data_IF_281955807093
#
_entry.id   IF_281955807093
#
_cell.length_a   1.000
_cell.length_b   1.000
_cell.length_c   1.000
_cell.angle_alpha   90.00
_cell.angle_beta   90.00
_cell.angle_gamma   90.00
#
_symmetry.space_group_name_H-M   'P 1'
#
loop_
_entity.id
_entity.type
_entity.pdbx_description
1 polymer ?
#
# COMPACT_ATOMS: atom_id res chain seq x y z
N UNK A 1 -7.66 -14.30 -8.93
CA UNK A 1 -8.70 -13.51 -8.88
C UNK A 1 -9.35 -14.60 -8.65
N UNK A 2 -10.98 -13.94 -8.03
CA UNK A 2 -12.20 -15.27 -7.57
C UNK A 2 -12.45 -15.35 -9.15
N UNK A 3 -12.86 -16.87 -8.66
CA UNK A 3 -13.00 -17.92 -9.62
C UNK A 3 -14.49 -17.76 -10.23
N UNK A 4 -15.04 -17.62 -11.00
CA UNK A 4 -16.65 -17.49 -11.55
C UNK A 4 -16.64 -18.06 -12.27
N UNK A 5 -15.98 -18.98 -13.42
CA UNK A 5 -16.33 -19.86 -14.34
C UNK A 5 -16.54 -21.55 -13.73
N UNK A 6 -17.87 -21.32 -13.83
CA UNK A 6 -18.56 -22.81 -13.08
C UNK A 6 -17.82 -24.10 -13.68
N UNK A 7 -17.47 -24.01 -14.97
CA UNK A 7 -16.74 -25.80 -15.32
C UNK A 7 -15.41 -25.49 -14.29
N UNK A 8 -14.79 -24.61 -14.25
CA UNK A 8 -13.37 -24.35 -13.17
C UNK A 8 -13.76 -24.37 -11.67
N UNK A 9 -14.97 -23.74 -11.15
CA UNK A 9 -15.18 -24.33 -9.90
C UNK A 9 -15.67 -25.74 -9.54
N UNK A 10 -16.22 -26.36 -10.84
CA UNK A 10 -16.63 -27.59 -10.30
C UNK A 10 -15.42 -28.72 -10.51
N UNK A 11 -14.24 -28.21 -11.44
CA UNK A 11 -12.74 -29.21 -11.65
C UNK A 11 -11.88 -29.08 -10.39
N UNK A 12 -12.04 -27.35 -9.38
CA UNK A 12 -11.36 -27.76 -8.42
C UNK A 12 -12.28 -28.10 -7.41
N UNK A 13 -13.25 -28.17 -7.21
CA UNK A 13 -14.04 -28.88 -6.30
C UNK A 13 -13.32 -30.23 -6.56
N UNK A 14 -13.86 -30.59 -7.53
CA UNK A 14 -13.34 -32.45 -7.22
C UNK A 14 -12.03 -32.53 -7.20
N UNK A 15 -11.06 -31.53 -7.26
CA UNK A 15 -9.72 -31.70 -6.64
C UNK A 15 -9.51 -31.68 -5.35
N UNK A 16 -10.31 -30.80 -4.75
CA UNK A 16 -10.24 -30.47 -3.76
C UNK A 16 -11.00 -31.50 -2.88
N UNK A 17 -11.88 -32.76 -2.92
CA UNK A 17 -12.50 -33.20 -2.81
C UNK A 17 -11.38 -34.92 -2.93
N UNK A 18 -10.89 -34.44 -4.02
CA UNK A 18 -10.00 -35.83 -4.32
C UNK A 18 -8.46 -35.86 -3.86
N UNK A 19 -8.11 -34.35 -3.12
CA UNK A 19 -6.48 -33.93 -2.37
C UNK A 19 -5.85 -34.00 -3.43
N UNK A 20 -5.85 -33.73 -4.82
CA UNK A 20 -5.34 -33.70 -6.00
C UNK A 20 -4.20 -32.89 -5.67
N UNK A 21 -2.66 -33.34 -5.62
CA UNK A 21 -1.41 -32.58 -5.17
C UNK A 21 -1.13 -31.67 -6.14
N UNK A 22 -1.36 -31.83 -7.71
CA UNK A 22 -1.47 -31.25 -8.93
C UNK A 22 -2.07 -29.96 -9.01
N UNK A 23 -3.06 -29.70 -8.15
CA UNK A 23 -4.08 -28.49 -8.24
C UNK A 23 -3.15 -27.29 -7.01
N UNK A 24 -2.03 -28.08 -6.29
CA UNK A 24 -1.83 -27.40 -4.95
C UNK A 24 -0.97 -25.63 -5.73
N UNK A 25 -1.43 -24.51 -4.93
CA UNK A 25 -0.88 -23.74 -5.72
C UNK A 25 -1.25 -22.95 -6.20
N UNK A 26 -2.22 -24.04 -7.35
CA UNK A 26 -3.60 -23.13 -8.69
C UNK A 26 -4.54 -22.77 -8.33
N UNK A 27 -4.98 -23.24 -6.88
CA UNK A 27 -6.02 -22.68 -6.16
C UNK A 27 -6.02 -22.82 -5.02
N UNK A 28 -6.78 -21.74 -4.12
CA UNK A 28 -6.94 -21.63 -2.80
C UNK A 28 -8.73 -21.64 -2.63
N UNK A 29 -8.93 -22.42 -1.71
CA UNK A 29 -10.80 -22.71 -1.21
C UNK A 29 -10.76 -21.62 -0.25
N UNK A 30 -11.96 -20.62 -0.60
CA UNK A 30 -12.41 -20.13 0.58
C UNK A 30 -13.82 -21.13 1.19
N UNK A 31 -13.79 -20.99 2.59
CA UNK A 31 -14.59 -21.74 2.73
C UNK A 31 -15.65 -21.02 4.28
N UNK A 32 -16.79 -20.55 3.44
CA UNK A 32 -17.81 -19.38 4.27
C UNK A 32 -18.41 -19.41 4.98
N UNK A 33 -18.57 -20.55 5.93
CA UNK A 33 -19.21 -21.38 6.84
C UNK A 33 -18.02 -21.21 8.00
N UNK A 34 -16.80 -20.81 7.78
CA UNK A 34 -15.92 -20.70 9.08
C UNK A 34 -15.02 -19.89 8.68
N UNK A 35 -15.12 -18.78 7.55
CA UNK A 35 -14.21 -17.78 7.12
C UNK A 35 -12.79 -18.14 7.04
N UNK A 36 -12.64 -19.67 6.43
CA UNK A 36 -10.72 -19.95 6.71
C UNK A 36 -10.99 -20.65 5.29
N UNK A 37 -9.96 -20.31 4.84
CA UNK A 37 -8.49 -20.95 3.45
C UNK A 37 -7.97 -21.76 3.27
N UNK A 38 -8.01 -22.81 2.41
CA UNK A 38 -7.19 -23.78 2.12
C UNK A 38 -6.75 -24.53 0.70
N UNK A 39 -5.47 -25.23 0.76
CA UNK A 39 -5.39 -25.55 -0.69
C UNK A 39 -5.73 -26.96 -0.92
N UNK A 40 -6.15 -27.20 -1.88
CA UNK A 40 -6.36 -28.30 -2.50
C UNK A 40 -5.88 -29.98 -1.61
N UNK A 41 -4.88 -30.29 -1.18
CA UNK A 41 -4.40 -31.26 0.08
C UNK A 41 -4.66 -31.16 0.96
N UNK A 42 -5.53 -29.88 1.39
CA UNK A 42 -6.02 -30.28 3.14
C UNK A 42 -6.50 -31.39 3.40
N UNK A 43 -6.31 -31.72 4.69
CA UNK A 43 -6.88 -32.96 5.53
C UNK A 43 -7.96 -32.72 5.63
N UNK A 44 -8.28 -31.31 6.23
CA UNK A 44 -9.46 -30.74 7.39
C UNK A 44 -11.19 -31.54 6.33
N UNK A 45 -11.85 -31.29 7.61
CA UNK A 45 -13.57 -32.09 6.68
C UNK A 45 -13.50 -31.14 5.92
N UNK A 46 -14.04 -31.62 4.80
CA UNK A 46 -14.30 -31.24 3.07
C UNK A 46 -15.75 -30.50 3.28
N UNK A 47 -15.48 -29.41 2.90
CA UNK A 47 -17.27 -28.62 2.72
C UNK A 47 -17.78 -28.69 1.44
N UNK A 48 -19.19 -28.52 1.98
CA UNK A 48 -20.07 -28.70 0.78
C UNK A 48 -20.24 -27.98 -0.96
N UNK A 49 -20.27 -28.07 -1.27
CA UNK A 49 -20.00 -26.63 -2.84
C UNK A 49 -20.70 -25.59 -2.69
N UNK A 50 -21.67 -25.15 -2.37
CA UNK A 50 -22.39 -24.41 -1.76
C UNK A 50 -21.78 -23.43 -0.53
N UNK A 51 -20.73 -23.91 -0.02
CA UNK A 51 -20.33 -23.07 1.25
C UNK A 51 -18.97 -22.81 0.99
N UNK A 52 -18.72 -22.77 -0.26
CA UNK A 52 -16.97 -22.51 -0.51
C UNK A 52 -17.10 -21.66 -1.74
N UNK A 53 -15.94 -21.05 -2.30
CA UNK A 53 -15.40 -20.09 -2.95
C UNK A 53 -13.90 -20.50 -3.17
N UNK A 54 -13.58 -20.27 -4.82
CA UNK A 54 -12.33 -20.39 -5.21
C UNK A 54 -11.40 -19.22 -5.32
N UNK A 55 -10.07 -19.04 -5.15
CA UNK A 55 -9.51 -17.81 -5.64
C UNK A 55 -8.14 -18.46 -6.08
N UNK A 56 -7.14 -18.19 -7.15
CA UNK A 56 -6.02 -18.11 -7.63
C UNK A 56 -4.83 -17.97 -7.10
N UNK A 57 -4.94 -16.77 -6.07
CA UNK A 57 -4.16 -16.52 -5.01
C UNK A 57 -4.59 -16.26 -3.81
N UNK A 58 -3.64 -16.70 -2.84
CA UNK A 58 -3.99 -16.58 -0.96
C UNK A 58 -4.19 -15.50 -0.57
N UNK A 59 -3.78 -14.31 -1.33
CA UNK A 59 -3.76 -12.97 -1.00
C UNK A 59 -5.02 -12.04 -0.98
N UNK A 60 -5.86 -12.89 -2.07
CA UNK A 60 -7.16 -12.46 -2.46
C UNK A 60 -8.25 -13.06 -1.26
N UNK A 61 -7.83 -14.67 -0.77
CA UNK A 61 -8.61 -15.18 -0.15
C UNK A 61 -8.87 -14.04 1.32
N UNK A 62 -7.52 -13.88 1.74
CA UNK A 62 -7.48 -13.46 2.58
C UNK A 62 -7.74 -11.92 2.68
N UNK A 63 -7.69 -11.18 1.31
CA UNK A 63 -8.11 -9.70 1.07
C UNK A 63 -9.87 -9.57 1.34
N UNK A 64 -10.54 -11.35 1.06
CA UNK A 64 -12.17 -11.22 0.71
C UNK A 64 -12.14 -11.83 2.97
N UNK A 65 -11.15 -11.49 3.21
CA UNK A 65 -11.72 -12.09 4.96
C UNK A 65 -11.49 -13.26 5.17
N UNK A 66 -11.14 -14.34 4.42
CA UNK A 66 -10.75 -15.70 4.88
C UNK A 66 -9.52 -15.99 5.81
N UNK A 67 -9.40 -16.47 6.84
CA UNK A 67 -8.21 -16.38 7.61
C UNK A 67 -7.49 -17.79 6.78
N UNK A 68 -6.07 -18.02 6.89
CA UNK A 68 -5.17 -19.53 6.81
C UNK A 68 -5.83 -20.53 7.43
N UNK A 69 -5.63 -21.70 7.07
CA UNK A 69 -6.02 -23.05 7.47
C UNK A 69 -4.67 -22.81 8.16
N UNK A 70 -5.53 -23.35 9.83
CA UNK A 70 -4.17 -23.78 10.55
C UNK A 70 -3.85 -25.49 10.05
N UNK A 71 -4.17 -26.11 9.59
CA UNK A 71 -3.64 -27.76 8.84
C UNK A 71 -3.21 -27.72 7.96
N UNK A 72 -3.33 -26.86 6.90
CA UNK A 72 -2.89 -26.91 5.52
C UNK A 72 -1.87 -25.72 5.50
N UNK A 73 -1.68 -24.79 6.15
CA UNK A 73 -0.83 -23.56 6.90
C UNK A 73 -0.84 -23.15 5.11
N UNK A 74 -1.72 -22.44 3.85
CA UNK A 74 -2.19 -22.05 2.91
C UNK A 74 -0.57 -21.27 2.24
N UNK A 75 -0.01 -19.89 3.35
CA UNK A 75 0.37 -19.03 3.47
C UNK A 75 2.39 -19.73 3.29
N UNK A 76 2.21 -21.30 3.96
CA UNK A 76 3.21 -21.99 4.26
C UNK A 76 3.73 -22.58 2.64
N UNK A 77 2.93 -23.63 2.25
CA UNK A 77 3.02 -24.56 1.42
C UNK A 77 2.75 -24.50 0.31
N UNK A 78 2.73 -22.96 -0.24
CA UNK A 78 2.13 -23.26 -1.60
C UNK A 78 3.21 -23.49 -2.81
N UNK A 79 4.97 -22.98 -2.21
CA UNK A 79 6.14 -23.05 -2.75
C UNK A 79 7.04 -22.85 -2.03
N UNK A 80 7.58 -24.34 -1.36
CA UNK A 80 8.60 -24.11 -0.22
C UNK A 80 9.88 -22.80 -1.34
N UNK A 81 10.66 -22.44 -0.13
CA UNK A 81 11.79 -21.13 -0.63
C UNK A 81 12.66 -21.83 -0.94
N UNK A 82 13.74 -21.40 -1.53
CA UNK A 82 14.75 -22.72 -1.68
C UNK A 82 15.24 -21.95 -0.79
N UNK A 83 16.62 -23.11 0.06
CA UNK A 83 16.95 -23.09 0.96
C UNK A 83 17.75 -22.36 1.34
N UNK A 84 18.80 -21.03 0.21
CA UNK A 84 19.15 -19.67 0.55
C UNK A 84 18.09 -19.15 0.93
N UNK A 85 16.99 -18.85 0.66
CA UNK A 85 15.67 -18.31 0.67
C UNK A 85 15.28 -18.12 2.46
N UNK A 86 14.82 -19.67 2.83
CA UNK A 86 14.00 -19.76 3.94
C UNK A 86 15.59 -19.57 4.79
N UNK A 87 16.56 -20.11 4.71
CA UNK A 87 17.69 -19.22 5.45
C UNK A 87 17.75 -17.88 6.10
N UNK A 88 17.45 -17.08 4.73
CA UNK A 88 17.38 -15.79 4.72
C UNK A 88 16.01 -15.20 5.44
N UNK A 89 15.25 -16.01 6.07
CA UNK A 89 14.34 -15.90 6.43
C UNK A 89 14.24 -16.53 8.44
N UNK A 90 14.80 -17.11 8.22
CA UNK A 90 15.17 -17.50 9.86
C UNK A 90 16.10 -16.64 10.38
N UNK A 91 16.79 -15.92 9.72
CA UNK A 91 18.18 -15.55 9.97
C UNK A 91 17.09 -13.92 10.70
N UNK A 92 16.39 -13.28 10.02
CA UNK A 92 15.30 -12.95 10.12
C UNK A 92 14.45 -12.85 11.19
N UNK A 93 14.18 -14.17 11.43
CA UNK A 93 13.18 -14.80 12.64
C UNK A 93 13.69 -15.11 14.13
N UNK A 94 15.25 -15.33 13.53
CA UNK A 94 16.46 -15.98 15.01
C UNK A 94 16.66 -14.11 15.64
N UNK A 95 16.74 -13.07 14.72
CA UNK A 95 17.16 -11.99 15.15
C UNK A 95 16.15 -10.68 14.84
N UNK A 96 14.75 -10.87 15.13
CA UNK A 96 13.84 -10.24 14.94
C UNK A 96 13.81 -8.89 15.49
N UNK A 97 14.98 -8.08 16.33
CA UNK A 97 15.48 -6.90 16.06
C UNK A 97 16.62 -6.64 15.48
N UNK A 98 16.69 -6.84 14.65
CA UNK A 98 18.38 -6.30 14.08
C UNK A 98 17.66 -6.45 12.40
N UNK A 99 18.30 -5.65 11.90
CA UNK A 99 18.77 -5.30 10.45
C UNK A 99 19.71 -6.16 9.74
N UNK A 100 19.11 -7.41 8.52
CA UNK A 100 20.06 -8.99 7.82
C UNK A 100 20.29 -7.32 6.69
N UNK A 101 21.73 -7.34 6.86
CA UNK A 101 22.16 -6.67 5.65
C UNK A 101 22.75 -7.86 4.49
N UNK A 102 23.07 -6.88 3.18
CA UNK A 102 23.58 -7.86 2.62
C UNK A 102 24.52 -8.48 2.69
N UNK A 103 25.38 -7.64 3.48
CA UNK A 103 27.04 -8.05 4.01
C UNK A 103 26.25 -9.41 4.52
N UNK A 104 25.79 -9.38 5.88
CA UNK A 104 25.25 -10.35 6.93
C UNK A 104 24.82 -11.84 5.99
N UNK A 105 23.67 -11.52 5.20
CA UNK A 105 23.82 -12.56 4.01
C UNK A 105 25.00 -13.24 3.11
N UNK A 106 25.65 -12.41 2.86
CA UNK A 106 26.96 -13.16 2.43
C UNK A 106 28.00 -13.68 3.57
N UNK A 107 27.89 -13.32 4.87
CA UNK A 107 28.49 -14.16 5.79
C UNK A 107 28.02 -15.49 6.14
N UNK A 108 26.71 -15.75 5.76
CA UNK A 108 26.11 -17.08 6.05
C UNK A 108 25.47 -17.83 4.85
N UNK A 109 26.33 -17.67 3.46
CA UNK A 109 27.02 -17.80 2.22
C UNK A 109 25.37 -17.82 1.46
N UNK A 110 24.60 -16.76 1.71
CA UNK A 110 23.41 -16.49 0.63
C UNK A 110 23.54 -15.53 0.19
N UNK A 111 23.34 -15.53 -1.24
CA UNK A 111 22.90 -14.48 -2.38
C UNK A 111 22.30 -13.45 -1.97
N UNK A 112 22.74 -12.10 -2.15
CA UNK A 112 21.47 -11.48 -1.66
C UNK A 112 20.52 -10.90 -2.68
N UNK A 113 21.06 -10.74 -4.04
CA UNK A 113 19.99 -10.91 -5.29
C UNK A 113 19.40 -12.19 -5.94
N UNK A 114 19.53 -13.80 -5.03
CA UNK A 114 18.77 -14.87 -5.27
C UNK A 114 17.40 -14.38 -4.16
N UNK A 115 17.35 -14.03 -3.24
CA UNK A 115 16.79 -13.49 -2.00
C UNK A 115 15.77 -12.89 -2.78
N UNK A 116 16.29 -11.21 -2.92
CA UNK A 116 15.48 -10.27 -3.64
C UNK A 116 14.92 -10.34 -5.02
N UNK A 117 14.99 -11.26 -5.79
CA UNK A 117 14.78 -11.97 -6.90
C UNK A 117 13.58 -12.73 -6.84
N UNK A 118 13.51 -13.88 -5.38
CA UNK A 118 12.60 -14.52 -5.31
C UNK A 118 11.70 -13.92 -4.28
N UNK A 119 11.90 -12.99 -3.55
CA UNK A 119 11.30 -12.12 -2.95
C UNK A 119 10.16 -11.27 -3.97
N UNK A 120 10.83 -10.59 -4.90
CA UNK A 120 10.13 -10.07 -5.74
C UNK A 120 8.86 -10.61 -6.93
N UNK A 121 9.89 -11.94 -6.63
CA UNK A 121 8.86 -13.16 -8.10
C UNK A 121 7.30 -13.21 -6.87
N UNK A 122 7.73 -13.85 -5.51
CA UNK A 122 6.82 -14.91 -4.93
C UNK A 122 6.23 -14.22 -4.28
N UNK A 123 6.16 -12.33 -3.27
CA UNK A 123 5.65 -11.80 -2.34
C UNK A 123 5.54 -10.27 -2.84
N UNK A 124 5.75 -10.11 -4.57
CA UNK A 124 5.85 -8.48 -4.85
C UNK A 124 6.28 -7.46 -3.90
N UNK A 125 7.29 -7.97 -3.19
CA UNK A 125 7.86 -6.83 -2.21
C UNK A 125 9.27 -7.55 -2.00
N UNK A 126 10.35 -6.46 -1.66
CA UNK A 126 11.99 -6.73 -1.24
C UNK A 126 12.25 -7.68 0.19
N UNK A 127 12.89 -8.44 0.27
CA UNK A 127 13.18 -9.04 1.57
C UNK A 127 13.70 -7.69 2.76
N UNK A 128 13.99 -6.65 2.02
CA UNK A 128 14.22 -5.49 3.22
C UNK A 128 12.93 -5.08 4.16
N UNK A 129 11.69 -4.95 2.71
CA UNK A 129 10.48 -4.67 3.34
C UNK A 129 9.89 -5.46 4.19
N UNK A 130 9.95 -6.81 3.68
CA UNK A 130 9.71 -7.84 4.73
C UNK A 130 10.44 -7.65 6.03
N UNK A 131 11.73 -8.01 6.34
CA UNK A 131 12.43 -7.89 7.73
C UNK A 131 11.77 -6.88 8.37
N UNK A 132 11.58 -5.43 7.39
CA UNK A 132 11.10 -4.21 8.44
C UNK A 132 9.59 -4.47 9.11
N UNK A 133 9.26 -4.84 8.12
CA UNK A 133 7.17 -5.61 8.73
C UNK A 133 7.70 -6.39 9.96
N UNK A 134 8.40 -7.40 9.89
CA UNK A 134 8.65 -8.51 10.78
C UNK A 134 9.29 -7.79 11.97
N UNK A 135 9.91 -7.32 12.24
CA UNK A 135 10.98 -6.10 13.55
C UNK A 135 9.28 -5.57 13.99
N UNK A 136 8.96 -4.23 13.36
CA UNK A 136 7.28 -3.60 13.26
C UNK A 136 6.34 -4.39 14.23
N UNK A 137 6.29 -5.86 13.80
CA UNK A 137 5.38 -6.96 14.35
C UNK A 137 5.69 -7.29 15.76
N UNK A 138 7.10 -7.75 16.09
CA UNK A 138 7.41 -8.22 17.06
C UNK A 138 7.83 -7.50 17.93
N UNK A 139 8.20 -6.17 17.69
CA UNK A 139 8.04 -5.02 18.86
C UNK A 139 6.77 -4.76 19.67
N UNK A 140 5.43 -5.25 18.92
CA UNK A 140 4.00 -4.95 18.75
C UNK A 140 3.65 -6.32 20.29
N UNK A 141 4.73 -6.82 20.18
CA UNK A 141 4.28 -8.12 21.22
C UNK A 141 4.78 -8.28 22.46
N UNK A 142 6.00 -7.53 22.24
CA UNK A 142 6.66 -7.94 23.54
C UNK A 142 5.87 -6.40 24.23
N UNK A 143 5.52 -5.47 24.00
CA UNK A 143 4.83 -4.25 24.65
C UNK A 143 3.71 -4.62 25.45
N UNK A 144 3.29 -5.92 24.48
CA UNK A 144 2.14 -6.90 25.41
C UNK A 144 2.40 -7.32 26.91
N UNK A 145 3.71 -7.51 27.28
CA UNK A 145 4.10 -8.29 27.92
C UNK A 145 4.32 -7.82 29.54
N UNK A 146 4.44 -6.16 29.37
CA UNK A 146 4.83 -5.22 30.54
C UNK A 146 5.71 -5.04 30.73
N UNK A 147 6.92 -4.82 30.23
CA UNK A 147 8.32 -4.44 30.45
C UNK A 147 8.22 -3.10 30.65
N UNK A 148 9.82 -2.07 31.35
CA UNK A 148 9.58 -1.19 31.09
C UNK A 148 10.91 -1.00 29.63
N UNK A 149 10.28 0.96 29.44
CA UNK A 149 10.07 1.53 27.63
C UNK A 149 12.20 1.66 27.70
N UNK A 150 12.60 1.90 28.54
CA UNK A 150 13.98 2.24 28.81
C UNK A 150 15.05 0.51 28.16
N UNK A 151 14.59 0.07 28.94
CA UNK A 151 15.40 -1.13 28.66
C UNK A 151 15.30 -1.79 27.13
N UNK A 152 13.72 -1.72 26.80
CA UNK A 152 13.23 -2.88 25.82
C UNK A 152 14.05 -1.82 24.55
N UNK A 153 14.27 -0.29 24.61
CA UNK A 153 14.49 0.56 23.52
C UNK A 153 15.77 0.19 23.18
N UNK A 154 16.81 -0.53 24.42
CA UNK A 154 18.13 -0.78 24.27
C UNK A 154 18.54 -1.77 23.77
N UNK A 155 17.46 -2.91 24.28
CA UNK A 155 17.26 -4.21 23.32
C UNK A 155 17.19 -4.65 22.33
N UNK A 156 16.44 -3.50 21.58
CA UNK A 156 15.76 -3.86 20.42
C UNK A 156 16.63 -3.12 19.62
N UNK A 157 17.77 -2.97 19.44
CA UNK A 157 18.77 -2.68 18.76
C UNK A 157 18.44 -0.91 18.07
N UNK A 158 17.96 -0.04 18.76
CA UNK A 158 17.50 1.42 18.43
C UNK A 158 18.73 2.23 19.01
N UNK A 159 19.43 2.74 18.47
CA UNK A 159 20.34 3.76 19.15
C UNK A 159 20.27 4.70 19.43
N UNK A 160 18.57 5.31 19.30
CA UNK A 160 18.00 6.48 19.80
C UNK A 160 16.66 6.05 20.64
N UNK A 161 16.75 6.99 21.67
CA UNK A 161 15.37 7.34 22.55
C UNK A 161 13.88 7.49 21.52
N UNK A 162 14.67 8.71 20.92
CA UNK A 162 13.46 9.71 19.50
C UNK A 162 13.21 8.82 18.49
N UNK A 163 13.65 7.68 17.72
CA UNK A 163 12.72 6.99 16.87
C UNK A 163 11.87 6.13 17.51
N UNK A 164 12.25 5.43 18.72
CA UNK A 164 11.41 4.30 19.43
C UNK A 164 9.65 5.33 20.13
N UNK A 165 10.57 6.12 20.87
CA UNK A 165 9.63 6.95 21.74
C UNK A 165 8.59 8.04 20.64
N UNK A 166 8.98 7.95 19.23
CA UNK A 166 8.18 8.69 18.12
C UNK A 166 6.71 7.33 18.00
N UNK A 167 7.47 6.76 17.50
CA UNK A 167 6.29 5.23 17.39
C UNK A 167 5.64 4.65 18.75
N UNK A 168 6.38 4.74 19.95
CA UNK A 168 5.24 4.46 20.82
C UNK A 168 4.14 5.15 21.07
N UNK A 169 4.69 6.67 21.00
CA UNK A 169 3.93 7.81 21.46
C UNK A 169 2.32 7.29 20.41
N UNK A 170 2.68 6.77 19.25
CA UNK A 170 1.88 7.24 18.06
C UNK A 170 0.70 6.06 18.14
N UNK A 171 0.43 4.83 18.89
CA UNK A 171 -0.18 3.74 19.37
C UNK A 171 -1.27 4.05 20.70
N UNK A 172 -0.99 4.72 21.61
CA UNK A 172 -1.54 4.84 22.56
C UNK A 172 -2.21 6.02 23.03
N UNK A 173 -1.74 7.46 22.59
CA UNK A 173 -2.61 8.59 22.75
C UNK A 173 -2.70 9.06 24.29
N UNK A 174 -2.30 10.24 24.58
CA UNK A 174 -1.33 11.29 25.30
C UNK A 174 -0.77 11.36 26.68
N UNK A 175 -0.23 11.61 27.40
CA UNK A 175 0.58 12.45 27.83
C UNK A 175 1.27 12.98 28.79
N UNK A 176 2.17 14.24 29.44
CA UNK A 176 3.07 15.28 28.43
C UNK A 176 4.45 15.43 28.80
N UNK A 177 5.38 16.17 28.41
CA UNK A 177 6.54 16.99 29.05
C UNK A 177 6.40 18.51 28.53
N UNK A 178 5.84 19.22 28.98
CA UNK A 178 6.16 20.73 29.17
C UNK A 178 6.98 21.61 28.37
N UNK A 179 7.34 21.26 26.97
CA UNK A 179 8.30 22.23 26.36
C UNK A 179 8.49 22.79 24.83
N UNK A 180 7.25 22.10 23.80
CA UNK A 180 7.41 22.23 22.75
C UNK A 180 5.22 22.67 22.02
N UNK A 181 4.98 23.18 22.09
CA UNK A 181 3.23 23.54 22.00
C UNK A 181 3.43 23.88 20.36
N UNK A 182 4.32 24.36 19.96
CA UNK A 182 3.97 25.51 18.60
C UNK A 182 4.30 24.93 17.65
N UNK A 183 5.07 23.69 17.64
CA UNK A 183 4.93 22.57 16.26
C UNK A 183 4.56 21.18 16.24
N UNK A 184 3.68 20.64 16.07
CA UNK A 184 3.59 19.04 15.48
C UNK A 184 3.06 18.61 14.28
N UNK A 185 3.49 17.29 13.74
CA UNK A 185 2.59 16.41 12.98
C UNK A 185 1.68 15.67 13.38
N UNK A 186 0.61 15.72 13.34
CA UNK A 186 -0.52 14.58 13.70
C UNK A 186 0.09 13.20 12.65
N UNK A 187 0.00 12.05 12.97
CA UNK A 187 0.01 11.23 12.28
C UNK A 187 -0.99 9.74 12.68
N UNK A 188 -1.83 9.22 12.19
CA UNK A 188 -2.86 8.25 11.55
C UNK A 188 -2.35 7.41 10.96
N UNK A 189 -3.25 6.03 10.94
CA UNK A 189 -2.74 4.76 10.02
C UNK A 189 -4.23 4.64 9.08
N UNK A 190 -4.39 4.46 8.59
CA UNK A 190 -5.68 4.24 7.18
C UNK A 190 -5.44 2.77 6.92
N UNK A 191 -6.56 2.61 6.38
CA UNK A 191 -6.77 1.69 5.14
C UNK A 191 -7.18 2.05 3.58
N UNK A 192 -6.67 1.46 2.84
CA UNK A 192 -6.78 1.65 1.19
C UNK A 192 -7.33 0.46 0.19
N UNK A 193 -8.09 -0.38 -0.65
CA UNK A 193 -7.89 -1.38 -1.58
C UNK A 193 -6.47 -1.61 -1.30
N UNK A 194 -5.83 -0.89 -1.51
CA UNK A 194 -4.06 -0.64 -2.03
C UNK A 194 -2.88 -1.02 -1.30
N UNK A 195 -3.45 -0.83 0.48
CA UNK A 195 -3.07 -1.10 1.27
C UNK A 195 -3.36 -0.34 1.99
N UNK A 196 -2.30 -0.63 3.48
CA UNK A 196 -2.21 0.42 4.75
C UNK A 196 -1.52 1.37 4.02
N UNK A 197 -2.04 2.90 4.65
CA UNK A 197 -0.99 4.11 4.21
C UNK A 197 -1.05 4.72 5.62
N UNK A 198 -0.07 5.67 5.98
CA UNK A 198 0.07 6.66 6.93
C UNK A 198 -0.37 7.95 5.97
N UNK A 199 -1.03 8.76 6.81
CA UNK A 199 -1.54 10.03 6.63
C UNK A 199 -0.53 10.69 8.10
N UNK A 200 -0.11 12.03 7.43
CA UNK A 200 0.03 12.73 8.31
C UNK A 200 -0.26 14.77 8.30
N UNK A 201 -0.40 15.20 8.91
CA UNK A 201 -0.95 16.39 8.99
C UNK A 201 -0.77 17.51 9.79
N UNK A 202 0.10 18.81 9.60
CA UNK A 202 0.03 19.82 10.86
C UNK A 202 -0.97 20.34 10.76
N UNK A 203 -1.31 21.90 11.45
CA UNK A 203 -2.47 22.17 11.48
C UNK A 203 -2.65 23.31 10.24
N UNK A 204 -1.64 23.64 9.65
CA UNK A 204 -1.76 23.86 8.26
C UNK A 204 -2.49 22.91 6.91
N UNK A 205 -2.10 21.84 7.09
CA UNK A 205 -2.44 20.76 5.93
C UNK A 205 -1.78 19.50 6.22
N UNK A 206 -2.55 18.34 5.17
CA UNK A 206 -2.02 16.95 4.73
C UNK A 206 -0.66 17.52 4.26
N UNK A 207 0.34 16.87 5.15
CA UNK A 207 1.94 16.79 4.61
C UNK A 207 2.10 15.64 3.98
N UNK A 208 1.95 14.47 4.71
CA UNK A 208 2.40 13.12 3.93
C UNK A 208 0.66 12.12 4.43
N UNK A 209 0.95 11.71 3.09
CA UNK A 209 0.15 10.28 2.28
C UNK A 209 0.75 9.15 1.77
N UNK A 210 0.90 8.02 2.70
CA UNK A 210 2.25 7.31 1.92
C UNK A 210 1.70 6.21 2.13
N UNK A 211 1.79 4.96 1.23
CA UNK A 211 2.01 3.56 1.89
C UNK A 211 3.32 2.84 3.10
N UNK A 212 2.50 2.23 4.13
CA UNK A 212 3.57 1.89 4.97
C UNK A 212 4.65 0.89 5.05
N UNK A 213 4.66 0.47 3.22
CA UNK A 213 5.80 -0.16 3.10
C UNK A 213 7.24 0.37 2.29
N UNK A 214 6.59 1.66 2.00
CA UNK A 214 7.27 2.59 0.90
C UNK A 214 8.94 2.14 1.33
N UNK A 215 10.33 2.15 0.79
CA UNK A 215 11.05 1.79 0.79
C UNK A 215 11.59 3.22 1.54
N UNK A 216 11.63 4.52 1.15
CA UNK A 216 11.94 5.71 2.13
C UNK A 216 10.77 6.48 2.71
N UNK A 217 10.26 5.60 3.59
CA UNK A 217 9.14 6.64 4.68
C UNK A 217 9.84 7.07 5.78
N UNK A 218 10.78 6.08 6.03
CA UNK A 218 11.66 6.85 7.27
C UNK A 218 12.55 7.95 7.07
N UNK A 219 12.89 7.85 5.86
CA UNK A 219 13.55 9.33 5.38
C UNK A 219 12.71 10.14 5.39
N UNK A 220 11.56 10.39 4.49
CA UNK A 220 10.43 11.11 4.41
C UNK A 220 10.03 11.57 5.66
N UNK A 221 10.03 10.64 6.94
CA UNK A 221 9.54 11.21 8.26
C UNK A 221 10.60 12.12 8.74
N UNK A 222 11.52 11.80 9.04
CA UNK A 222 12.80 12.69 8.99
C UNK A 222 13.20 14.16 8.28
N UNK A 223 13.07 14.20 7.24
CA UNK A 223 12.98 15.37 6.31
C UNK A 223 11.38 16.30 6.55
N UNK A 224 10.91 15.66 6.87
CA UNK A 224 9.19 16.29 7.05
C UNK A 224 9.68 17.04 8.75
N UNK A 225 10.13 16.27 9.54
CA UNK A 225 10.18 16.90 10.79
C UNK A 225 11.13 18.13 10.80
N UNK A 226 12.52 18.25 9.41
CA UNK A 226 13.23 18.93 9.53
C UNK A 226 12.66 20.56 8.72
N UNK A 227 12.03 20.01 7.72
CA UNK A 227 11.42 21.26 6.96
C UNK A 227 10.34 21.94 7.62
N UNK A 228 9.72 20.89 8.21
CA UNK A 228 8.57 21.85 9.45
C UNK A 228 9.07 22.08 10.84
N UNK A 229 10.05 22.24 11.20
CA UNK A 229 10.80 22.07 12.63
C UNK A 229 9.39 21.62 13.33
N UNK A 230 9.05 20.14 13.38
CA UNK A 230 7.90 19.76 14.04
C UNK A 230 8.23 18.02 14.50
N UNK A 231 8.07 17.95 15.68
CA UNK A 231 8.07 16.73 16.06
C UNK A 231 6.70 15.63 15.70
N UNK A 232 6.74 14.77 14.79
CA UNK A 232 5.38 14.18 14.40
C UNK A 232 4.64 13.32 15.64
N UNK A 233 3.48 13.17 16.13
CA UNK A 233 2.63 12.41 17.11
C UNK A 233 1.48 12.39 16.56
N UNK A 234 1.26 10.89 17.43
CA UNK A 234 -0.15 10.34 16.79
C UNK A 234 -1.50 11.01 17.48
N UNK A 235 -2.17 11.48 16.68
CA UNK A 235 -3.26 11.57 16.52
C UNK A 235 -4.01 12.11 15.39
N UNK A 236 -4.88 12.48 14.75
CA UNK A 236 -5.76 12.93 13.70
C UNK A 236 -6.50 14.55 13.87
N UNK A 237 -6.28 15.41 13.36
CA UNK A 237 -6.68 16.88 13.34
C UNK A 237 -7.50 16.30 11.87
N UNK A 238 -8.53 17.60 11.82
CA UNK A 238 -9.41 17.59 10.41
C UNK A 238 -9.06 17.47 9.26
N UNK A 239 -7.63 17.72 8.65
CA UNK A 239 -6.86 17.25 7.69
C UNK A 239 -6.95 15.73 7.25
N UNK A 240 -6.31 15.08 8.40
CA UNK A 240 -6.72 13.97 8.52
C UNK A 240 -7.65 12.94 8.47
N UNK A 241 -9.07 13.50 9.32
CA UNK A 241 -10.44 13.04 9.33
C UNK A 241 -10.89 13.37 7.48
N UNK A 242 -10.83 14.32 6.75
CA UNK A 242 -11.13 14.60 5.46
C UNK A 242 -10.48 14.00 4.28
N UNK A 243 -8.74 13.40 4.83
CA UNK A 243 -8.48 12.28 3.74
C UNK A 243 -8.87 11.36 3.91
N UNK A 244 -9.27 11.04 5.16
CA UNK A 244 -9.93 9.26 4.66
C UNK A 244 -11.01 9.57 4.34
N UNK A 245 -12.06 10.20 4.57
CA UNK A 245 -13.46 10.17 3.75
C UNK A 245 -13.56 10.74 2.45
N UNK A 246 -12.50 11.58 2.03
CA UNK A 246 -12.18 11.34 0.32
C UNK A 246 -11.45 10.58 -0.10
N UNK A 247 -10.63 9.76 0.35
CA UNK A 247 -9.95 8.37 0.09
C UNK A 247 -11.22 7.10 0.03
N UNK A 248 -12.12 7.14 0.61
CA UNK A 248 -13.41 5.98 0.69
C UNK A 248 -13.83 6.41 -0.51
N UNK A 249 -14.12 7.69 -0.70
CA UNK A 249 -15.43 8.00 -1.66
C UNK A 249 -14.24 8.15 -3.72
N UNK A 250 -12.87 8.61 -3.19
CA UNK A 250 -12.20 7.81 -4.47
C UNK A 250 -12.11 6.67 -5.15
N UNK A 251 -11.99 5.48 -3.90
CA UNK A 251 -11.77 4.69 -4.46
C UNK A 251 -13.17 3.90 -4.51
N UNK A 252 -14.07 4.42 -3.78
CA UNK A 252 -15.19 4.12 -4.28
C UNK A 252 -16.29 4.30 -5.39
N UNK A 253 -15.25 5.59 -6.51
CA UNK A 253 -15.29 6.18 -7.50
C UNK A 253 -16.65 6.89 -7.81
N UNK A 254 -16.83 7.56 -6.27
CA UNK A 254 -18.13 9.20 -6.16
C UNK A 254 -16.55 10.30 -6.50
N UNK A 255 -16.18 10.06 -6.21
CA UNK A 255 -14.95 11.08 -5.93
C UNK A 255 -13.83 11.48 -7.21
N UNK A 256 -13.58 12.72 -7.87
CA UNK A 256 -12.58 12.75 -8.99
C UNK A 256 -11.86 13.78 -8.59
N UNK A 257 -11.66 14.77 -7.67
CA UNK A 257 -11.23 15.15 -7.16
C UNK A 257 -11.65 15.63 -5.58
N UNK A 258 -10.04 16.51 -4.95
CA UNK A 258 -10.04 16.22 -3.44
C UNK A 258 -9.74 17.49 -3.06
N UNK A 259 -10.44 17.71 -1.65
CA UNK A 259 -10.53 19.30 -1.63
C UNK A 259 -9.63 19.50 0.05
N UNK A 260 -8.86 18.43 0.61
CA UNK A 260 -8.40 18.27 1.92
C UNK A 260 -7.31 19.41 1.22
N UNK A 261 -6.84 20.31 2.46
CA UNK A 261 -5.78 21.19 2.38
C UNK A 261 -4.43 20.75 2.94
N UNK A 262 -3.27 21.25 2.11
CA UNK A 262 -2.18 20.42 1.52
C UNK A 262 -0.95 21.60 2.30
N UNK A 263 -0.16 20.75 3.19
CA UNK A 263 1.29 21.45 3.18
C UNK A 263 2.21 21.13 2.61
N UNK A 264 3.05 21.18 1.90
CA UNK A 264 3.70 20.23 0.46
C UNK A 264 4.88 21.19 0.66
N UNK A 265 5.71 20.81 2.03
CA UNK A 265 7.29 21.36 2.21
C UNK A 265 8.07 20.88 0.73
N UNK A 266 8.71 21.90 0.23
CA UNK A 266 9.75 21.62 -1.21
C UNK A 266 10.09 22.74 -1.49
N UNK A 267 11.10 22.50 -2.53
CA UNK A 267 12.18 23.21 -3.21
C UNK A 267 10.92 23.98 -4.10
N UNK A 268 11.43 25.36 -4.25
CA UNK A 268 10.69 25.93 -5.54
C UNK A 268 10.39 25.16 -6.55
N UNK A 269 11.11 24.94 -7.13
CA UNK A 269 10.93 23.44 -8.35
C UNK A 269 10.08 22.68 -8.39
N UNK A 270 10.75 21.52 -6.83
CA UNK A 270 9.61 20.79 -6.89
C UNK A 270 8.11 21.19 -6.78
N UNK A 271 7.66 22.84 -5.84
CA UNK A 271 6.49 22.91 -5.53
C UNK A 271 5.94 23.28 -7.16
N UNK A 272 6.73 23.41 -7.74
CA UNK A 272 5.83 24.05 -9.75
C UNK A 272 5.48 22.95 -10.12
N UNK A 273 6.55 21.37 -10.09
CA UNK A 273 6.31 20.16 -10.60
C UNK A 273 4.72 19.98 -10.15
N UNK A 274 4.96 20.08 -8.54
CA UNK A 274 3.48 19.63 -8.10
C UNK A 274 2.34 20.46 -8.33
N UNK A 275 2.47 21.85 -8.90
CA UNK A 275 1.66 22.46 -9.26
C UNK A 275 0.94 21.80 -10.65
N UNK A 276 1.87 21.32 -11.30
CA UNK A 276 1.31 21.13 -12.80
C UNK A 276 0.97 19.93 -12.89
N UNK A 277 1.11 18.82 -11.93
CA UNK A 277 0.79 17.68 -11.87
C UNK A 277 -0.79 17.96 -11.63
N UNK A 278 -1.28 18.81 -10.33
CA UNK A 278 -2.48 19.06 -10.23
C UNK A 278 -3.54 20.01 -11.19
N UNK A 279 -2.80 19.96 -12.81
CA UNK A 279 -3.46 20.31 -13.69
C UNK A 279 -3.79 19.17 -14.90
N UNK A 280 -3.52 17.89 -14.33
CA UNK A 280 -3.65 16.97 -15.08
C UNK A 280 -5.22 16.42 -14.83
N UNK A 281 -5.57 16.14 -15.20
CA UNK A 281 -7.57 15.46 -14.77
C UNK A 281 -7.60 13.91 -14.09
N UNK A 282 -8.47 13.74 -13.49
CA UNK A 282 -8.71 12.67 -13.17
C UNK A 282 -8.74 11.82 -14.77
N UNK A 283 -8.33 10.49 -14.70
CA UNK A 283 -8.65 9.38 -15.76
C UNK A 283 -7.90 9.91 -16.94
N UNK A 284 -6.93 11.13 -16.82
CA UNK A 284 -5.78 11.34 -18.30
C UNK A 284 -4.74 11.08 -17.62
N UNK A 285 -3.65 11.28 -18.56
CA UNK A 285 -2.37 11.20 -18.05
C UNK A 285 -1.57 12.03 -19.46
N UNK A 286 0.27 12.34 -18.31
CA UNK A 286 0.84 13.14 -19.04
C UNK A 286 2.37 12.18 -18.99
N UNK A 287 2.81 12.57 -20.09
CA UNK A 287 3.90 12.70 -19.98
C UNK A 287 5.76 13.30 -19.54
N UNK A 288 6.29 12.96 -18.72
CA UNK A 288 7.43 14.00 -17.96
C UNK A 288 7.99 14.96 -19.08
N UNK A 289 7.93 14.79 -20.27
CA UNK A 289 8.20 15.74 -20.97
C UNK A 289 7.17 16.51 -21.74
N UNK A 290 6.18 16.17 -21.74
CA UNK A 290 5.15 17.23 -21.29
C UNK A 290 4.72 18.01 -20.19
N UNK A 291 5.22 17.82 -19.09
CA UNK A 291 5.11 18.52 -17.59
C UNK A 291 6.60 19.47 -17.75
N UNK A 292 7.57 18.94 -18.19
CA UNK A 292 8.67 19.57 -18.47
C UNK A 292 8.35 21.37 -19.21
N UNK A 293 8.19 20.43 -20.58
CA UNK A 293 7.27 21.87 -21.76
C UNK A 293 6.31 22.63 -21.02
N UNK A 294 5.36 22.53 -19.96
CA UNK A 294 4.59 23.19 -19.29
C UNK A 294 4.91 24.30 -18.27
N UNK A 295 5.80 23.91 -17.85
CA UNK A 295 7.23 24.90 -16.42
C UNK A 295 8.29 25.92 -17.50
N UNK A 296 7.90 25.40 -18.95
CA UNK A 296 8.98 26.28 -20.17
C UNK A 296 10.28 26.08 -19.62
N UNK A 297 10.56 24.27 -19.53
CA UNK A 297 11.59 24.08 -19.59
C UNK A 297 11.89 22.60 -19.73
N UNK A 298 11.85 22.67 -21.46
CA UNK A 298 12.01 21.17 -22.09
C UNK A 298 12.70 20.32 -21.47
N UNK A 299 14.42 20.94 -21.18
CA UNK A 299 15.61 19.98 -20.96
C UNK A 299 15.34 19.28 -19.79
N UNK A 300 14.11 19.61 -18.54
CA UNK A 300 14.39 19.41 -17.36
C UNK A 300 13.55 18.14 -16.98
N UNK A 301 13.42 17.30 -18.10
CA UNK A 301 12.45 16.35 -17.85
C UNK A 301 13.27 14.67 -16.96
N UNK A 302 14.37 14.79 -16.43
CA UNK A 302 15.08 14.08 -15.55
C UNK A 302 14.72 14.52 -14.16
N UNK A 303 15.00 16.33 -13.93
CA UNK A 303 14.82 17.21 -12.87
C UNK A 303 13.21 16.92 -12.58
N UNK A 304 12.14 17.12 -13.62
CA UNK A 304 10.70 16.59 -13.21
C UNK A 304 10.82 15.49 -12.78
N UNK A 305 10.93 14.34 -13.08
CA UNK A 305 10.73 12.70 -12.57
C UNK A 305 11.21 12.92 -11.29
N UNK A 306 12.19 13.14 -11.32
CA UNK A 306 12.82 13.18 -9.74
C UNK A 306 12.63 13.81 -8.82
N UNK A 307 11.68 15.36 -8.96
CA UNK A 307 10.68 16.29 -7.80
C UNK A 307 8.91 15.38 -7.86
N UNK A 308 8.84 14.76 -9.34
CA UNK A 308 7.76 13.77 -8.98
C UNK A 308 7.92 12.51 -8.24
N UNK A 309 9.06 12.03 -7.83
CA UNK A 309 9.48 11.06 -6.92
C UNK A 309 9.72 11.56 -5.34
N UNK A 310 9.48 12.68 -5.23
CA UNK A 310 9.44 13.86 -4.43
C UNK A 310 8.38 13.88 -3.43
N UNK A 311 7.28 13.90 -3.92
CA UNK A 311 6.05 13.66 -3.72
C UNK A 311 5.81 12.57 -2.66
N UNK A 312 5.51 13.05 -1.52
CA UNK A 312 4.76 12.59 -0.13
C UNK A 312 3.43 12.30 -0.01
N UNK A 313 2.64 13.28 -0.54
CA UNK A 313 1.34 13.44 -1.09
C UNK A 313 0.58 11.93 -2.03
N UNK A 314 1.05 10.95 -1.73
CA UNK A 314 0.40 9.92 -2.78
C UNK A 314 -0.85 9.97 -2.90
N UNK A 315 -2.17 9.46 -4.53
CA UNK A 315 -2.98 9.36 -5.04
C UNK A 315 -3.61 10.99 -4.70
N UNK A 316 -3.31 11.92 -3.83
CA UNK A 316 -4.06 13.28 -4.22
C UNK A 316 -3.20 14.40 -4.81
N UNK A 317 -2.11 14.33 -4.35
CA UNK A 317 -1.09 14.67 -5.87
C UNK A 317 -0.97 13.88 -6.55
N UNK A 318 -0.72 13.55 -7.91
CA UNK A 318 -1.42 13.05 -8.75
C UNK A 318 -0.18 12.22 -9.61
N UNK A 319 0.82 12.02 -9.06
CA UNK A 319 2.04 11.38 -9.52
C UNK A 319 2.15 10.11 -10.37
N UNK A 320 1.03 9.51 -9.92
CA UNK A 320 0.90 7.99 -10.44
C UNK A 320 0.30 8.76 -12.23
N UNK A 321 -0.17 9.73 -12.74
CA UNK A 321 -0.74 9.92 -14.07
C UNK A 321 0.23 10.62 -14.64
N UNK A 322 1.57 10.28 -14.25
CA UNK A 322 2.58 10.81 -14.99
C UNK A 322 3.38 9.33 -15.87
N UNK A 323 3.46 9.28 -17.10
CA UNK A 323 4.02 7.77 -17.66
C UNK A 323 5.36 8.27 -18.74
N UNK A 324 6.09 7.31 -19.04
CA UNK A 324 6.87 7.48 -19.87
C UNK A 324 6.63 7.91 -21.01
N UNK A 325 7.10 8.60 -22.08
CA UNK A 325 7.04 9.43 -23.58
C UNK A 325 6.41 8.15 -24.28
N UNK A 326 6.44 6.74 -24.25
CA UNK A 326 6.77 5.66 -25.04
C UNK A 326 4.66 5.02 -24.48
N UNK A 327 4.55 5.07 -23.54
CA UNK A 327 3.27 4.55 -22.70
C UNK A 327 4.10 3.77 -21.76
N UNK A 328 4.73 3.56 -21.37
CA UNK A 328 5.15 2.25 -20.35
C UNK A 328 5.30 3.34 -18.78
N UNK A 329 5.07 2.55 -17.88
CA UNK A 329 4.84 2.80 -16.65
C UNK A 329 6.11 2.97 -16.04
N UNK A 330 6.53 4.38 -15.96
CA UNK A 330 8.09 4.26 -14.86
C UNK A 330 7.60 5.09 -13.54
N UNK A 331 8.71 4.48 -12.84
CA UNK A 331 8.77 5.20 -11.32
C UNK A 331 7.75 5.60 -10.64
N UNK A 332 7.47 5.13 -9.99
CA UNK A 332 6.02 5.33 -8.56
C UNK A 332 6.84 5.19 -6.69
N UNK A 333 6.43 6.08 -6.12
CA UNK A 333 7.06 5.97 -4.60
C UNK A 333 6.42 4.54 -4.09
N UNK A 334 4.84 4.49 -4.24
CA UNK A 334 4.19 2.88 -3.80
C UNK A 334 4.59 2.14 -4.36
N UNK A 335 5.11 2.21 -5.78
CA UNK A 335 5.25 0.47 -6.40
C UNK A 335 4.90 0.84 -7.98
N UNK A 336 4.86 0.03 -9.23
CA UNK A 336 4.21 -0.20 -10.65
C UNK A 336 2.86 -0.30 -10.06
N UNK A 337 2.47 -1.40 -9.69
CA UNK A 337 1.39 -2.34 -9.62
C UNK A 337 0.61 -1.49 -8.76
N UNK A 338 0.70 -0.51 -7.86
CA UNK A 338 -0.56 0.36 -7.16
C UNK A 338 -0.42 1.60 -8.07
N UNK A 339 0.43 2.19 -9.07
CA UNK A 339 -0.04 2.82 -10.22
C UNK A 339 -0.57 2.78 -11.51
N UNK A 340 -0.58 1.44 -11.61
CA UNK A 340 -1.57 0.71 -12.85
C UNK A 340 -2.87 0.79 -12.65
N UNK A 341 -2.84 0.06 -11.23
CA UNK A 341 -4.25 0.09 -10.16
C UNK A 341 -4.58 1.77 -10.95
N UNK A 342 -4.38 2.59 -10.01
CA UNK A 342 -5.10 3.74 -9.66
C UNK A 342 -5.16 4.58 -11.41
N UNK A 343 -4.43 3.92 -12.31
CA UNK A 343 -4.89 4.39 -13.56
C UNK A 343 -6.17 3.58 -13.89
N UNK A 344 -6.07 2.36 -13.83
CA UNK A 344 -7.48 1.70 -14.54
C UNK A 344 -8.44 1.87 -14.00
N UNK A 345 -8.82 2.54 -12.68
CA UNK A 345 -9.32 2.72 -11.55
C UNK A 345 -10.39 3.96 -12.28
N UNK A 346 -9.16 5.12 -12.33
CA UNK A 346 -9.50 6.37 -12.47
C UNK A 346 -10.54 6.49 -13.80
N UNK A 347 -9.51 5.57 -14.96
CA UNK A 347 -10.22 5.18 -16.29
C UNK A 347 -11.47 5.36 -16.36
N UNK A 348 -12.07 3.69 -15.46
CA UNK A 348 -13.33 3.04 -15.54
C UNK A 348 -14.09 3.96 -14.87
N UNK A 349 -13.60 4.52 -13.95
CA UNK A 349 -14.81 5.22 -13.41
C UNK A 349 -14.99 6.66 -14.41
N UNK A 350 -14.08 7.17 -14.62
CA UNK A 350 -14.49 8.35 -16.29
C UNK A 350 -15.23 7.54 -17.28
N UNK A 351 -14.78 6.48 -17.54
CA UNK A 351 -15.73 5.82 -18.73
C UNK A 351 -16.96 5.84 -18.20
N UNK A 352 -17.48 5.43 -16.99
CA UNK A 352 -18.70 5.36 -16.24
C UNK A 352 -19.92 6.77 -16.24
N UNK A 353 -18.75 8.10 -15.87
CA UNK A 353 -19.59 9.43 -15.94
C UNK A 353 -19.72 9.38 -16.85
N UNK A 354 -18.76 9.36 -18.17
CA UNK A 354 -19.21 10.10 -19.53
C UNK A 354 -20.44 9.17 -19.90
N UNK A 355 -20.78 8.00 -20.00
CA UNK A 355 -21.66 7.11 -20.45
C UNK A 355 -22.98 7.96 -19.86
N UNK A 356 -22.78 8.09 -18.30
CA UNK A 356 -23.89 8.60 -17.80
C UNK A 356 -24.41 9.87 -18.27
N UNK A 357 -23.88 10.88 -18.41
CA UNK A 357 -24.17 12.43 -18.76
C UNK A 357 -24.48 12.45 -20.43
N UNK A 358 -24.13 10.74 -21.46
CA UNK A 358 -24.88 10.69 -22.22
C UNK A 358 -26.16 10.36 -22.29
N UNK A 359 -26.44 9.37 -21.19
CA UNK A 359 -27.69 8.86 -21.37
C UNK A 359 -28.63 10.13 -20.22
N UNK A 360 -27.95 11.39 -19.73
CA UNK A 360 -29.27 12.01 -18.82
C UNK A 360 -29.42 13.15 -20.22
N UNK A 361 -28.20 13.20 -20.85
CA UNK A 361 -28.68 14.37 -22.24
C UNK A 361 -29.38 13.51 -23.25
N UNK A 362 -29.52 12.01 -23.75
CA UNK A 362 -30.74 11.83 -24.77
C UNK A 362 -31.89 11.65 -23.83
N UNK A 363 -31.85 11.32 -22.85
CA UNK A 363 -33.63 11.59 -22.12
C UNK A 363 -34.03 12.65 -21.94
N UNK A 364 -33.24 13.91 -21.70
CA UNK A 364 -33.91 15.33 -21.88
C UNK A 364 -34.24 16.30 -23.53
N UNK A 365 -33.56 15.22 -24.24
CA UNK A 365 -33.88 15.76 -25.91
C UNK A 365 -35.07 15.13 -26.20
N UNK A 366 -35.42 14.11 -25.63
CA UNK A 366 -36.78 13.09 -25.69
C UNK A 366 -37.98 13.88 -24.80
N UNK A 367 -38.00 14.29 -23.55
CA UNK A 367 -38.97 15.07 -23.15
C UNK A 367 -38.75 16.66 -24.01
N UNK A 368 -37.95 17.58 -24.27
CA UNK A 368 -38.48 18.47 -24.94
C UNK A 368 -39.56 18.28 -26.54
N UNK A 369 -39.09 16.58 -27.04
CA UNK A 369 -40.34 16.46 -27.83
C UNK A 369 -41.15 16.31 -28.01
N UNK A 370 -41.76 15.59 -26.20
CA UNK A 370 -42.79 15.42 -26.01
C UNK A 370 -43.82 16.75 -25.40
N UNK A 371 -42.99 17.74 -25.06
CA UNK A 371 -43.97 19.05 -24.89
C UNK A 371 -44.01 19.71 -26.30
N UNK A 372 -43.77 19.86 -27.27
CA UNK A 372 -44.12 20.42 -28.32
C UNK A 372 -45.19 19.95 -29.55
N UNK A 373 -45.97 18.58 -29.19
CA UNK A 373 -47.16 17.97 -29.43
C UNK A 373 -47.92 18.17 -28.94
#
# INVERSE_FOLDING_TARGET
>A
MLVTDKKQIDTYYKALLERDSRFTGIFYVGVKTTSIFCIATCRARKPKIKNVVFYTMYKEAMDAGFRPCKVCRPTENANEAPEPVSKAIELVRVNPKEKISDQVLRENNIAPEQVRRWFNLHYGMTFHAFQRMYRINNALIELKEGRSTIDTAMDAGYDSLSGFGYTCKKLLGSSPTQSAEKNRILISRLTTPLGPMFACATDAGLCLLEFVDRRMLETEFRDLQTRLTANIVSGENKHIKQTKIELDEYFSGERTMFNVTLDLPGTVFQKQVWDVLFSIPFGKTASYQQQAERLNNPKAVRAVASANGCNRVAIIVPCHRVIGKNGNLTGYGGGLERKRWLLEHENKVSLKLQQNEEIERDASQLDFTCLLN
#
